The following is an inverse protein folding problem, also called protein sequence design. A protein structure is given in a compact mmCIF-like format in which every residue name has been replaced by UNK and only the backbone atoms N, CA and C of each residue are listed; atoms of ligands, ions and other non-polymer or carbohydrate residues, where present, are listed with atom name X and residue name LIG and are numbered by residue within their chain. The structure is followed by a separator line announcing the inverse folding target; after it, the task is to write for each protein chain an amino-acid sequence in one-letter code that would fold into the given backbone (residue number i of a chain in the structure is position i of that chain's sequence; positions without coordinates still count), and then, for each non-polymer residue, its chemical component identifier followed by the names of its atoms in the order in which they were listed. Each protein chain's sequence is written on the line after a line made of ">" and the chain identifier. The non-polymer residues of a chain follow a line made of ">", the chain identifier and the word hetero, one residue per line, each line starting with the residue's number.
data_IF_566728972597
#
_entry.id   IF_566728972597
#
_cell.length_a   1.000
_cell.length_b   1.000
_cell.length_c   1.000
_cell.angle_alpha   90.00
_cell.angle_beta   90.00
_cell.angle_gamma   90.00
#
_symmetry.space_group_name_H-M   'P 1'
#
loop_
_entity.id
_entity.type
_entity.pdbx_description
1 polymer ?
#
# COMPACT_ATOMS: atom_id res chain seq x y z
N UNK A 1 3.62 -27.05 -6.53
CA UNK A 1 4.70 -26.55 -7.26
C UNK A 1 3.75 -25.51 -8.14
N UNK A 2 2.42 -25.85 -8.04
CA UNK A 2 2.08 -24.67 -9.46
C UNK A 2 1.48 -23.18 -8.93
N UNK A 3 1.11 -23.35 -7.94
CA UNK A 3 0.74 -22.25 -6.97
C UNK A 3 1.67 -20.70 -7.51
N UNK A 4 2.89 -21.08 -7.40
CA UNK A 4 3.80 -19.85 -7.28
C UNK A 4 3.96 -19.25 -9.03
N UNK A 5 4.05 -19.58 -9.79
CA UNK A 5 3.87 -19.05 -11.08
C UNK A 5 2.67 -18.21 -11.46
N UNK A 6 1.81 -18.57 -11.17
CA UNK A 6 0.36 -17.64 -11.44
C UNK A 6 0.57 -16.86 -10.76
N UNK A 7 1.11 -16.89 -9.15
CA UNK A 7 1.14 -15.64 -8.54
C UNK A 7 1.80 -14.43 -8.99
N UNK A 8 2.83 -14.87 -9.20
CA UNK A 8 3.97 -13.95 -9.73
C UNK A 8 3.47 -13.51 -11.03
N UNK A 9 2.94 -13.95 -12.25
CA UNK A 9 2.45 -13.56 -13.04
C UNK A 9 1.40 -13.07 -13.00
N UNK A 10 0.41 -13.06 -12.07
CA UNK A 10 -0.97 -12.07 -11.19
C UNK A 10 0.12 -10.49 -10.80
N UNK A 11 0.87 -11.03 -9.90
CA UNK A 11 1.67 -9.84 -9.18
C UNK A 11 2.59 -8.95 -10.67
N UNK A 12 2.64 -9.48 -11.20
CA UNK A 12 3.75 -8.57 -12.71
C UNK A 12 2.53 -8.10 -13.28
N UNK A 13 1.45 -8.47 -14.20
CA UNK A 13 0.23 -7.80 -14.59
C UNK A 13 -0.41 -6.94 -13.97
N UNK A 14 -0.47 -6.82 -12.03
CA UNK A 14 -1.30 -6.15 -11.38
C UNK A 14 -0.15 -4.53 -11.31
N UNK A 15 1.10 -4.70 -11.54
CA UNK A 15 1.97 -3.91 -11.72
C UNK A 15 1.98 -3.15 -13.29
N UNK A 16 2.00 -3.84 -14.24
CA UNK A 16 2.10 -3.25 -15.55
C UNK A 16 1.00 -2.90 -16.18
N UNK A 17 -0.51 -3.30 -15.48
CA UNK A 17 -1.61 -2.66 -16.58
C UNK A 17 -1.63 -1.83 -15.90
N UNK A 18 -1.42 -0.81 -14.85
CA UNK A 18 -1.37 0.91 -15.00
C UNK A 18 -0.36 1.59 -16.04
N UNK A 19 0.44 0.86 -15.73
CA UNK A 19 1.65 1.48 -16.57
C UNK A 19 1.11 1.23 -18.26
N UNK A 20 0.54 0.14 -18.85
CA UNK A 20 -0.05 -0.13 -20.14
C UNK A 20 -0.67 0.82 -20.67
N UNK A 21 -1.93 1.13 -19.54
CA UNK A 21 -3.08 1.81 -19.72
C UNK A 21 -2.50 3.39 -20.07
N UNK A 22 -1.58 3.81 -19.29
CA UNK A 22 -0.73 4.94 -19.37
C UNK A 22 -0.16 5.30 -20.79
N UNK A 23 0.50 4.64 -21.13
CA UNK A 23 1.30 4.38 -22.42
C UNK A 23 0.04 4.53 -23.53
N UNK A 24 -1.17 3.78 -23.12
CA UNK A 24 -2.11 3.73 -24.41
C UNK A 24 -2.59 5.17 -24.87
N UNK A 25 -3.26 5.54 -23.29
CA UNK A 25 -3.42 6.51 -23.33
C UNK A 25 -2.20 7.77 -23.95
N UNK A 26 -1.29 8.22 -23.69
CA UNK A 26 -0.31 8.84 -24.46
C UNK A 26 -0.42 8.55 -25.83
N UNK A 27 -0.19 7.27 -26.40
CA UNK A 27 -0.29 7.17 -27.58
C UNK A 27 -0.74 7.69 -28.09
N UNK A 28 -2.54 7.97 -27.61
CA UNK A 28 -3.81 8.15 -28.54
C UNK A 28 -3.68 9.53 -28.47
N UNK A 29 -3.37 10.03 -27.39
CA UNK A 29 -3.33 11.61 -27.56
C UNK A 29 -2.24 12.17 -28.68
N UNK A 30 -0.98 11.47 -28.43
CA UNK A 30 0.12 11.72 -29.24
C UNK A 30 -0.39 11.57 -31.17
N UNK A 31 -1.41 10.16 -31.60
CA UNK A 31 -1.88 10.23 -32.77
C UNK A 31 -2.80 11.19 -33.00
N UNK A 32 -3.90 11.81 -31.84
CA UNK A 32 -4.84 12.65 -32.44
C UNK A 32 -4.08 14.38 -32.29
N UNK A 33 -3.00 14.22 -31.91
CA UNK A 33 -2.32 15.68 -31.99
C UNK A 33 -1.53 15.76 -33.17
N UNK A 34 -0.58 14.78 -33.89
CA UNK A 34 -0.51 14.29 -35.06
C UNK A 34 -1.62 14.78 -36.00
N UNK A 35 -2.87 14.59 -36.06
CA UNK A 35 -4.06 14.86 -37.30
C UNK A 35 -4.21 16.14 -36.89
N UNK A 36 -4.24 17.53 -36.17
CA UNK A 36 -4.14 18.35 -35.91
C UNK A 36 -3.75 18.76 -36.98
N UNK A 37 -3.90 20.12 -37.50
CA UNK A 37 -3.44 20.57 -38.92
C UNK A 37 -2.51 22.20 -38.13
N UNK A 38 -1.59 21.43 -36.99
CA UNK A 38 -0.60 22.48 -36.41
C UNK A 38 0.60 22.23 -36.76
N UNK A 39 1.50 22.81 -37.30
CA UNK A 39 2.89 21.97 -37.75
C UNK A 39 3.45 22.27 -36.55
N UNK A 40 3.69 21.39 -35.89
CA UNK A 40 4.84 20.91 -34.99
C UNK A 40 6.04 19.94 -34.71
N UNK A 41 6.39 20.63 -36.18
CA UNK A 41 8.01 20.15 -37.01
C UNK A 41 8.80 19.50 -35.62
N UNK A 42 9.16 19.93 -34.60
CA UNK A 42 10.38 19.62 -33.57
C UNK A 42 9.34 18.28 -32.90
N UNK A 43 10.22 16.94 -33.04
CA UNK A 43 9.68 15.97 -32.28
C UNK A 43 9.66 16.17 -30.68
N UNK A 44 10.65 17.10 -30.46
CA UNK A 44 10.73 17.28 -28.81
C UNK A 44 9.05 18.31 -28.34
N UNK A 45 8.78 19.35 -29.25
CA UNK A 45 7.73 19.92 -29.03
C UNK A 45 6.38 19.30 -29.15
N UNK A 46 6.54 18.64 -30.06
CA UNK A 46 4.90 17.52 -29.98
C UNK A 46 4.85 16.59 -28.91
N UNK A 47 5.86 16.10 -28.24
CA UNK A 47 5.53 15.15 -27.28
C UNK A 47 5.48 16.15 -26.03
N UNK A 48 6.25 17.87 -25.76
CA UNK A 48 5.74 18.30 -24.61
C UNK A 48 4.38 18.95 -24.82
N UNK A 49 3.68 19.20 -26.15
CA UNK A 49 2.46 19.21 -26.40
C UNK A 49 1.54 18.45 -26.08
N UNK A 50 1.95 16.95 -26.12
CA UNK A 50 1.06 15.60 -25.88
C UNK A 50 1.05 15.47 -24.53
N UNK A 51 2.29 15.88 -23.34
CA UNK A 51 2.16 15.53 -22.26
C UNK A 51 1.09 16.92 -21.88
N UNK A 52 1.66 17.98 -22.12
CA UNK A 52 0.12 19.47 -22.02
C UNK A 52 -0.87 18.71 -22.00
N UNK A 53 -1.53 18.15 -23.24
CA UNK A 53 -2.91 17.67 -23.61
C UNK A 53 -3.32 16.98 -22.33
N UNK A 54 -2.41 15.89 -21.94
CA UNK A 54 -2.42 15.14 -21.17
C UNK A 54 -2.85 15.20 -19.87
N UNK A 55 -2.00 16.33 -19.15
CA UNK A 55 -2.29 16.90 -18.08
C UNK A 55 -3.06 17.54 -17.99
N UNK A 56 -3.58 18.62 -18.88
CA UNK A 56 -4.91 19.06 -19.04
C UNK A 56 -6.22 18.55 -19.16
N UNK A 57 -6.28 16.84 -19.59
CA UNK A 57 -7.26 16.35 -20.11
C UNK A 57 -7.55 15.55 -18.85
N UNK A 58 -6.45 14.91 -18.33
CA UNK A 58 -6.78 14.21 -16.61
C UNK A 58 -7.51 15.59 -15.29
N UNK A 59 -7.17 17.15 -15.63
CA UNK A 59 -7.20 17.94 -14.82
C UNK A 59 -8.65 17.87 -14.86
N UNK A 60 -9.41 18.14 -16.22
CA UNK A 60 -10.60 18.13 -16.66
C UNK A 60 -11.96 17.06 -16.31
N UNK A 61 -11.11 15.85 -16.54
CA UNK A 61 -11.95 14.39 -16.37
C UNK A 61 -12.22 14.78 -14.98
N UNK A 62 -11.29 14.96 -14.00
CA UNK A 62 -11.23 15.01 -12.84
C UNK A 62 -12.01 15.97 -12.29
N UNK A 63 -11.56 17.33 -12.93
CA UNK A 63 -12.94 18.08 -12.63
C UNK A 63 -14.67 17.94 -12.83
N UNK A 64 -14.76 17.24 -13.88
CA UNK A 64 -16.27 16.53 -14.77
C UNK A 64 -16.82 15.75 -13.30
N UNK A 65 -15.71 14.65 -12.94
CA UNK A 65 -16.21 13.38 -12.11
C UNK A 65 -16.84 14.41 -10.89
N UNK A 66 -16.19 15.58 -10.43
CA UNK A 66 -16.57 16.45 -9.48
C UNK A 66 -17.81 17.56 -9.44
N UNK A 67 -18.67 17.19 -10.64
CA UNK A 67 -19.96 17.67 -10.77
C UNK A 67 -21.24 16.96 -11.37
N UNK A 68 -22.52 17.25 -10.72
CA UNK A 68 -23.53 16.53 -11.36
C UNK A 68 -23.48 15.94 -12.73
N UNK A 69 -23.19 16.43 -13.74
CA UNK A 69 -22.86 15.61 -14.70
C UNK A 69 -21.85 14.22 -14.77
N UNK A 70 -20.94 14.47 -13.67
CA UNK A 70 -20.01 13.44 -13.99
C UNK A 70 -21.00 12.27 -12.58
N UNK A 71 -21.13 12.67 -12.11
CA UNK A 71 -22.23 11.46 -11.52
C UNK A 71 -23.23 10.76 -12.42
N UNK A 72 -23.75 11.11 -13.06
CA UNK A 72 -24.89 10.58 -14.35
C UNK A 72 -23.64 9.94 -15.12
N UNK A 73 -22.44 10.37 -15.65
CA UNK A 73 -21.62 10.12 -16.43
C UNK A 73 -21.11 8.44 -16.08
N UNK A 74 -20.94 8.15 -14.62
CA UNK A 74 -20.63 7.35 -13.83
C UNK A 74 -21.26 6.14 -13.58
N UNK A 75 -22.70 6.86 -13.60
CA UNK A 75 -23.52 5.71 -13.73
C UNK A 75 -23.82 5.07 -14.32
N UNK A 76 -24.05 5.66 -15.98
CA UNK A 76 -24.19 5.18 -17.31
C UNK A 76 -23.10 4.41 -17.43
N UNK A 77 -21.63 4.45 -17.22
CA UNK A 77 -20.67 3.75 -17.38
C UNK A 77 -20.67 2.59 -16.34
N UNK A 78 -21.35 2.31 -15.37
CA UNK A 78 -21.55 1.31 -14.76
C UNK A 78 -22.54 0.13 -15.27
N UNK A 79 -23.70 1.00 -15.40
CA UNK A 79 -24.79 0.30 -16.18
C UNK A 79 -24.24 -0.69 -17.61
N UNK A 80 -23.52 0.28 -18.42
CA UNK A 80 -23.02 -0.52 -19.40
C UNK A 80 -22.09 -1.66 -18.68
N UNK A 81 -20.73 -1.12 -18.07
CA UNK A 81 -19.83 -2.56 -17.57
C UNK A 81 -20.30 -3.71 -16.95
N UNK A 82 -21.92 -3.30 -16.10
CA UNK A 82 -22.81 -4.28 -15.33
C UNK A 82 -23.43 -5.38 -16.47
N UNK A 83 -23.44 -4.67 -17.23
CA UNK A 83 -24.20 -5.33 -18.58
C UNK A 83 -23.35 -6.79 -19.45
N UNK A 84 -22.18 -6.32 -19.14
CA UNK A 84 -21.61 -7.39 -19.95
C UNK A 84 -20.70 -8.22 -19.20
N UNK A 85 -21.22 -9.54 -19.50
CA UNK A 85 -21.07 -11.06 -18.63
C UNK A 85 -19.26 -10.97 -18.98
N UNK A 86 -18.71 -11.35 -17.50
CA UNK A 86 -17.26 -11.74 -17.14
C UNK A 86 -16.88 -10.00 -17.27
N UNK A 87 -16.88 -8.95 -17.96
CA UNK A 87 -16.16 -7.75 -17.66
C UNK A 87 -16.51 -7.14 -16.40
N UNK A 88 -18.07 -7.56 -16.13
CA UNK A 88 -18.85 -6.78 -14.86
C UNK A 88 -17.51 -7.49 -13.37
N UNK A 89 -17.40 -8.76 -13.33
CA UNK A 89 -16.35 -9.11 -12.27
C UNK A 89 -15.46 -7.98 -12.51
N UNK A 90 -14.07 -7.96 -13.25
CA UNK A 90 -13.10 -7.29 -13.43
C UNK A 90 -13.45 -5.66 -13.61
N UNK A 91 -14.46 -5.21 -13.42
CA UNK A 91 -14.77 -3.73 -13.66
C UNK A 91 -15.36 -3.53 -12.09
N UNK A 92 -16.08 -4.24 -11.40
CA UNK A 92 -16.17 -4.15 -9.96
C UNK A 92 -14.98 -4.19 -8.66
N UNK A 93 -14.13 -5.46 -9.54
CA UNK A 93 -13.11 -5.61 -8.50
C UNK A 93 -12.27 -4.40 -8.74
N UNK A 94 -11.85 -3.97 -9.70
CA UNK A 94 -11.02 -2.60 -10.38
C UNK A 94 -11.58 -1.44 -9.76
N UNK A 95 -13.01 -1.02 -9.62
CA UNK A 95 -13.62 -0.02 -9.16
C UNK A 95 -13.31 -0.15 -7.37
N UNK A 96 -13.95 -1.46 -6.91
CA UNK A 96 -13.84 -0.89 -5.77
C UNK A 96 -12.21 -1.16 -5.22
N UNK A 97 -11.59 -1.55 -5.87
CA UNK A 97 -9.66 -1.69 -5.54
C UNK A 97 -9.43 0.24 -5.45
N UNK A 98 -10.21 0.71 -6.66
CA UNK A 98 -9.78 2.09 -6.43
C UNK A 98 -9.85 2.95 -6.10
N UNK A 99 -11.30 2.66 -5.25
CA UNK A 99 -12.74 3.67 -4.60
C UNK A 99 -11.78 3.48 -3.33
N UNK A 100 -11.50 1.93 -3.03
CA UNK A 100 -11.06 1.81 -1.29
C UNK A 100 -9.56 2.54 -1.48
N UNK A 101 -8.44 2.44 -2.09
CA UNK A 101 -7.51 3.54 -2.26
C UNK A 101 -7.59 4.88 -2.61
N UNK A 102 -8.63 5.33 -3.01
CA UNK A 102 -9.06 6.48 -2.64
C UNK A 102 -9.07 7.50 -1.89
N UNK A 103 -10.53 6.24 -1.34
CA UNK A 103 -11.32 7.10 -0.07
C UNK A 103 -10.29 7.24 1.47
N UNK A 104 -9.12 6.21 1.59
CA UNK A 104 -8.48 6.07 2.43
C UNK A 104 -7.34 7.43 2.57
N UNK A 105 -7.25 7.63 1.62
CA UNK A 105 -6.49 8.95 1.53
C UNK A 105 -7.20 10.35 1.56
N UNK A 106 -8.57 10.27 1.10
CA UNK A 106 -9.30 11.58 1.22
C UNK A 106 -10.14 11.77 2.31
N UNK A 107 -10.31 10.92 3.20
CA UNK A 107 -11.04 11.27 4.37
C UNK A 107 -9.97 11.28 5.68
N UNK A 108 -8.81 11.47 5.58
CA UNK A 108 -7.57 11.15 6.90
C UNK A 108 -7.21 12.69 6.62
N UNK A 109 -7.43 14.05 7.40
CA UNK A 109 -7.26 14.87 7.89
C UNK A 109 -5.96 15.21 8.40
N UNK A 110 -5.61 14.49 9.61
CA UNK A 110 -4.24 14.76 10.97
C UNK A 110 -3.27 13.76 11.24
N UNK A 111 -2.26 13.48 11.15
CA UNK A 111 -1.94 12.21 11.57
C UNK A 111 -1.93 12.36 13.36
N UNK A 112 -2.37 11.81 14.12
CA UNK A 112 -2.19 12.06 15.91
C UNK A 112 -1.44 10.84 16.52
N UNK A 113 -1.27 10.63 17.02
CA UNK A 113 -0.64 9.64 18.63
C UNK A 113 -1.48 9.70 19.18
N UNK A 114 -1.65 8.35 19.65
CA UNK A 114 -3.03 7.43 20.47
C UNK A 114 -2.19 6.70 21.34
N UNK A 115 -1.80 6.86 22.57
CA UNK A 115 -1.57 6.00 23.83
C UNK A 115 -2.49 4.78 23.93
N UNK A 116 -2.32 3.99 23.17
CA UNK A 116 -3.30 2.80 23.72
C UNK A 116 -2.32 1.67 24.89
N UNK A 117 -1.64 1.88 24.88
CA UNK A 117 -1.11 0.99 26.38
C UNK A 117 0.48 2.04 26.76
N UNK A 118 0.44 1.96 28.09
CA UNK A 118 1.47 2.90 28.91
C UNK A 118 2.70 2.69 28.15
N UNK A 119 3.28 3.51 27.88
CA UNK A 119 4.56 3.97 26.48
C UNK A 119 4.41 3.48 25.64
N UNK A 120 3.28 2.95 25.18
CA UNK A 120 3.21 2.77 23.52
C UNK A 120 2.21 3.95 22.82
N UNK A 121 2.74 3.98 21.57
CA UNK A 121 1.82 5.42 21.09
C UNK A 121 1.74 4.64 19.39
N UNK A 122 1.02 4.52 18.92
CA UNK A 122 0.10 4.24 17.64
C UNK A 122 -0.02 5.28 16.94
N UNK A 123 0.40 5.76 15.54
CA UNK A 123 -0.16 7.01 14.60
C UNK A 123 -1.95 6.48 13.71
N UNK A 124 -2.78 7.61 14.12
CA UNK A 124 -4.00 7.44 13.53
C UNK A 124 -3.90 8.37 12.95
N UNK A 125 -5.34 8.61 12.43
CA UNK A 125 -5.63 10.01 11.29
C UNK A 125 -7.38 10.34 11.64
N UNK A 126 -7.57 11.39 12.00
CA UNK A 126 -8.48 11.78 12.35
C UNK A 126 -9.70 11.76 11.11
N UNK A 127 -10.32 11.75 11.10
CA UNK A 127 -11.75 11.03 9.74
C UNK A 127 -12.51 12.58 9.52
N UNK A 128 -12.93 13.32 10.62
CA UNK A 128 -13.61 14.71 10.75
C UNK A 128 -15.01 14.11 11.40
N UNK A 129 -15.15 13.39 11.73
CA UNK A 129 -16.18 12.82 12.17
C UNK A 129 -16.16 13.11 13.61
N UNK A 130 -17.38 13.23 14.35
CA UNK A 130 -17.22 13.29 15.58
C UNK A 130 -18.71 12.82 16.85
N UNK A 131 -18.42 12.21 17.43
CA UNK A 131 -19.63 11.16 17.86
C UNK A 131 -20.53 12.34 19.01
N UNK A 132 -22.06 11.91 18.87
CA UNK A 132 -22.89 12.83 19.68
C UNK A 132 -22.61 13.27 20.96
N UNK A 133 -21.88 12.53 21.67
CA UNK A 133 -21.25 12.72 23.24
C UNK A 133 -20.03 13.37 22.98
N UNK A 134 -19.64 13.84 21.89
CA UNK A 134 -18.08 14.90 21.52
C UNK A 134 -17.08 13.98 21.70
N UNK A 135 -16.66 12.71 21.03
CA UNK A 135 -15.69 12.03 20.48
C UNK A 135 -15.16 12.28 19.37
N UNK A 136 -13.96 12.61 19.40
CA UNK A 136 -13.29 12.41 17.75
C UNK A 136 -13.09 11.01 17.51
N UNK A 137 -13.85 10.75 15.85
CA UNK A 137 -13.59 9.65 15.27
C UNK A 137 -12.34 9.47 14.74
N UNK A 138 -11.51 8.46 14.65
CA UNK A 138 -9.90 8.28 14.54
C UNK A 138 -10.29 6.68 13.46
N UNK A 139 -8.88 6.84 12.95
CA UNK A 139 -8.58 5.94 12.41
C UNK A 139 -7.24 5.23 12.51
N UNK A 140 -7.30 4.21 13.01
CA UNK A 140 -6.29 3.30 13.63
C UNK A 140 -5.74 2.14 12.17
N UNK A 141 -4.98 2.43 11.37
CA UNK A 141 -4.58 1.42 10.09
C UNK A 141 -3.45 0.45 10.76
N UNK A 142 -3.65 -0.39 10.26
CA UNK A 142 -2.54 -1.74 10.36
C UNK A 142 -0.91 -1.03 8.96
N UNK A 143 0.04 -1.54 9.68
CA UNK A 143 0.80 -1.57 9.03
C UNK A 143 1.18 -2.94 7.98
N UNK A 144 1.56 -3.10 7.10
CA UNK A 144 1.89 -2.60 6.08
C UNK A 144 0.78 -1.97 5.37
N UNK A 145 -0.28 -2.91 5.00
CA UNK A 145 -1.20 -2.64 4.69
C UNK A 145 -2.84 -1.73 5.43
N UNK A 146 -2.40 -0.05 4.92
CA UNK A 146 -3.46 1.03 5.52
C UNK A 146 -4.62 0.24 5.14
N UNK A 147 -5.24 -0.38 3.91
CA UNK A 147 -6.77 -0.62 4.13
C UNK A 147 -7.47 -1.08 5.34
N UNK A 148 -6.67 -1.72 5.94
CA UNK A 148 -7.55 -2.30 7.13
C UNK A 148 -6.63 -1.75 8.22
N UNK A 149 -7.99 -2.01 9.44
CA UNK A 149 -7.18 -0.70 10.78
C UNK A 149 -8.66 -1.09 11.51
N UNK A 150 -8.74 -0.26 12.80
CA UNK A 150 -9.74 0.28 13.64
C UNK A 150 -10.16 1.85 13.50
N UNK A 151 -11.58 1.95 13.44
CA UNK A 151 -12.05 2.76 14.03
C UNK A 151 -12.37 2.96 15.39
N UNK A 152 -11.29 4.23 16.11
CA UNK A 152 -11.90 4.62 17.19
C UNK A 152 -12.54 5.24 17.39
N UNK A 153 -13.49 5.30 18.91
CA UNK A 153 -14.01 6.60 19.29
C UNK A 153 -12.90 7.50 20.67
N UNK A 154 -12.51 8.62 20.49
CA UNK A 154 -11.75 9.06 21.61
C UNK A 154 -11.65 10.31 22.41
N UNK A 155 -11.66 10.73 23.35
CA UNK A 155 -11.60 12.14 23.37
C UNK A 155 -10.74 13.07 23.25
N UNK A 156 -11.05 14.47 23.20
CA UNK A 156 -9.96 15.36 22.62
C UNK A 156 -8.81 15.27 23.20
N UNK A 157 -8.57 15.26 24.39
CA UNK A 157 -7.38 14.93 24.96
C UNK A 157 -6.68 14.40 25.26
N UNK A 158 -7.02 12.82 24.59
CA UNK A 158 -6.76 11.38 24.91
C UNK A 158 -5.43 11.34 23.37
N UNK A 159 -5.06 11.78 22.68
CA UNK A 159 -4.50 11.63 21.68
C UNK A 159 -3.45 13.31 21.36
N UNK A 160 -2.38 13.11 21.11
CA UNK A 160 -1.66 14.15 20.43
C UNK A 160 -1.51 14.81 18.91
N UNK A 161 -1.96 15.43 18.55
CA UNK A 161 -1.25 15.91 16.91
C UNK A 161 0.22 15.70 16.82
N UNK A 162 -0.04 15.21 15.65
CA UNK A 162 1.88 15.03 15.36
C UNK A 162 1.94 16.13 14.32
N UNK A 163 3.12 16.57 14.46
CA UNK A 163 3.95 17.58 13.46
C UNK A 163 4.48 17.11 12.42
N UNK A 164 3.48 16.47 11.26
CA UNK A 164 3.77 15.78 10.29
C UNK A 164 2.76 15.73 9.17
N UNK A 165 3.17 15.61 8.12
CA UNK A 165 2.03 15.18 7.09
C UNK A 165 1.45 14.10 6.76
N UNK A 166 -0.09 13.84 6.28
CA UNK A 166 -0.53 12.79 6.13
C UNK A 166 0.44 12.18 5.00
N UNK A 167 0.89 12.55 3.82
CA UNK A 167 1.72 11.38 2.99
C UNK A 167 3.04 11.43 4.12
N UNK A 168 3.48 11.92 4.75
CA UNK A 168 4.70 11.03 5.81
C UNK A 168 4.20 10.34 6.81
N UNK A 169 3.27 10.39 7.49
CA UNK A 169 2.25 9.50 8.58
C UNK A 169 2.09 8.25 7.31
N UNK A 170 2.07 8.32 6.39
CA UNK A 170 1.01 7.49 5.63
C UNK A 170 2.46 6.41 5.05
N UNK A 171 4.07 6.86 4.56
CA UNK A 171 5.20 6.67 4.43
C UNK A 171 5.61 5.64 5.30
N UNK A 172 5.46 6.21 6.41
CA UNK A 172 5.82 5.10 7.94
C UNK A 172 5.11 4.11 8.12
N UNK A 173 3.99 4.47 8.06
CA UNK A 173 3.12 2.83 8.25
C UNK A 173 3.13 2.22 7.27
N UNK A 174 2.90 2.81 5.80
CA UNK A 174 3.00 1.93 4.57
C UNK A 174 4.79 1.10 4.36
N UNK A 175 5.60 1.63 5.15
CA UNK A 175 6.51 1.03 4.93
C UNK A 175 7.27 0.51 6.31
N UNK A 176 5.77 0.22 7.19
CA UNK A 176 6.50 -0.65 8.36
C UNK A 176 7.65 -0.13 9.46
N UNK A 177 7.29 1.29 9.08
CA UNK A 177 8.33 2.20 10.28
C UNK A 177 9.87 2.19 9.39
N UNK A 178 10.08 1.31 8.24
CA UNK A 178 11.32 1.89 8.06
C UNK A 178 11.55 2.80 7.06
N UNK A 179 10.65 3.76 6.51
CA UNK A 179 10.61 4.71 5.72
C UNK A 179 10.79 5.88 6.34
N UNK A 180 10.89 6.24 7.32
CA UNK A 180 11.05 7.35 8.19
C UNK A 180 12.72 7.64 8.71
N UNK A 181 12.95 8.32 7.68
CA UNK A 181 14.92 8.72 7.92
C UNK A 181 15.16 9.85 8.38
N UNK A 182 13.61 11.05 8.64
CA UNK A 182 14.24 12.40 8.67
C UNK A 182 14.25 12.79 10.25
N UNK A 183 14.88 12.44 11.33
CA UNK A 183 15.05 13.44 12.35
C UNK A 183 14.82 12.57 13.17
N UNK A 184 16.04 12.13 14.43
CA UNK A 184 16.60 12.64 15.24
C UNK A 184 17.74 11.41 15.46
N UNK A 185 18.43 10.85 14.34
CA UNK A 185 19.72 10.00 15.13
C UNK A 185 20.80 10.37 13.91
N UNK A 186 21.69 10.62 14.37
CA UNK A 186 23.42 11.15 13.38
C UNK A 186 23.42 9.71 12.52
N UNK A 187 23.61 10.10 11.08
CA UNK A 187 24.33 9.11 9.83
C UNK A 187 25.91 8.97 10.43
N UNK A 188 25.66 7.76 10.50
CA UNK A 188 27.33 7.22 10.68
C UNK A 188 28.10 6.02 12.14
N UNK A 189 27.20 5.00 11.87
CA UNK A 189 27.82 3.96 12.40
C UNK A 189 26.45 2.61 12.17
N UNK A 190 26.32 2.25 11.07
CA UNK A 190 25.89 1.24 10.76
C UNK A 190 26.30 0.91 9.22
N UNK A 191 26.86 -0.35 8.78
CA UNK A 191 27.63 -0.82 7.76
C UNK A 191 28.56 -0.40 7.18
N UNK A 192 29.76 -0.72 7.87
CA UNK A 192 31.26 -1.58 7.27
C UNK A 192 31.70 -2.15 8.11
N UNK A 193 31.20 -2.98 8.59
CA UNK A 193 32.93 -4.41 8.49
C UNK A 193 31.86 -6.10 9.00
N UNK A 194 31.76 -6.87 8.04
CA UNK A 194 32.26 -8.28 7.91
C UNK A 194 31.78 -9.00 6.91
N UNK A 195 32.68 -8.48 5.92
CA UNK A 195 33.34 -9.37 4.66
C UNK A 195 34.71 -10.07 4.73
N UNK A 196 34.64 -10.94 5.31
CA UNK A 196 35.38 -12.36 5.61
C UNK A 196 35.20 -12.77 4.12
N UNK A 197 36.71 -12.49 3.06
CA UNK A 197 36.72 -13.51 2.18
C UNK A 197 37.89 -14.52 2.55
N UNK A 198 37.93 -15.68 2.63
CA UNK A 198 39.03 -16.78 2.41
C UNK A 198 39.57 -16.52 0.91
N UNK A 199 40.80 -16.50 0.58
CA UNK A 199 41.85 -17.06 -0.17
C UNK A 199 42.93 -17.06 0.93
N UNK A 200 43.48 -17.99 0.55
CA UNK A 200 44.38 -18.99 0.31
C UNK A 200 45.27 -20.06 0.70
N UNK A 201 46.01 -21.14 0.31
CA UNK A 201 45.59 -22.41 0.19
C UNK A 201 46.07 -23.34 1.56
N UNK A 202 45.54 -24.22 1.46
CA UNK A 202 46.63 -25.57 1.72
C UNK A 202 45.96 -27.40 1.80
N UNK A 203 46.12 -28.00 0.62
CA UNK A 203 45.74 -29.26 0.37
C UNK A 203 46.61 -30.08 1.36
N UNK A 204 45.74 -31.23 2.23
CA UNK A 204 45.77 -32.45 2.38
C UNK A 204 44.65 -33.31 3.20
N UNK A 205 44.57 -33.93 2.03
CA UNK A 205 43.29 -35.12 2.51
C UNK A 205 44.26 -36.08 3.06
N UNK A 206 43.99 -36.90 4.22
CA UNK A 206 43.01 -37.66 3.98
C UNK A 206 42.32 -38.37 5.05
N UNK A 207 41.06 -39.14 4.60
CA UNK A 207 40.37 -40.49 5.08
C UNK A 207 39.55 -40.25 6.21
N UNK A 208 38.24 -41.65 5.92
CA UNK A 208 37.92 -42.58 6.93
C UNK A 208 36.83 -41.67 8.21
N UNK A 209 35.58 -42.25 8.21
CA UNK A 209 34.93 -43.01 9.09
C UNK A 209 34.62 -43.10 10.13
N UNK A 210 33.42 -42.95 10.70
CA UNK A 210 32.63 -43.33 12.48
C UNK A 210 32.30 -42.32 13.09
N UNK A 211 31.16 -43.42 14.11
CA UNK A 211 30.61 -42.96 15.47
C UNK A 211 29.48 -41.81 15.67
N UNK A 212 28.50 -42.13 15.78
CA UNK A 212 27.49 -42.03 16.68
C UNK A 212 27.49 -40.98 17.79
N UNK A 213 26.26 -40.56 18.16
CA UNK A 213 24.89 -39.86 19.22
C UNK A 213 25.94 -38.92 20.01
N UNK A 214 25.13 -37.89 20.37
CA UNK A 214 24.32 -37.67 21.59
C UNK A 214 23.13 -36.88 21.18
N UNK A 215 21.93 -37.14 22.56
CA UNK A 215 20.66 -36.82 22.38
C UNK A 215 20.57 -35.05 22.85
N UNK A 216 19.67 -34.06 22.54
CA UNK A 216 18.50 -33.29 24.03
C UNK A 216 17.54 -33.03 23.00
N UNK A 217 16.82 -33.94 24.01
CA UNK A 217 15.39 -33.40 23.04
C UNK A 217 14.84 -31.84 23.99
N UNK A 218 14.21 -31.90 23.78
CA UNK A 218 13.43 -30.13 24.94
C UNK A 218 12.01 -30.85 24.57
N UNK A 219 11.72 -30.84 25.72
CA UNK A 219 10.02 -31.59 26.78
C UNK A 219 9.66 -30.56 26.18
N UNK A 220 8.22 -30.84 25.79
CA UNK A 220 7.26 -29.42 25.80
C UNK A 220 6.40 -30.26 26.85
N UNK A 221 5.84 -29.20 27.84
CA UNK A 221 4.90 -29.48 28.69
C UNK A 221 3.67 -29.15 28.14
N UNK A 222 2.52 -30.54 28.38
CA UNK A 222 1.10 -30.42 28.11
C UNK A 222 0.44 -30.09 29.05
N UNK A 223 -0.21 -28.89 28.70
CA UNK A 223 -1.32 -28.38 30.23
C UNK A 223 -2.85 -29.68 30.10
N UNK A 224 -2.57 -30.04 31.47
CA UNK A 224 -4.02 -31.37 31.49
C UNK A 224 -5.32 -30.21 31.55
N UNK A 225 -6.47 -30.84 30.39
CA UNK A 225 -7.60 -30.20 30.34
C UNK A 225 -8.13 -31.57 31.56
N UNK A 226 -8.46 -31.34 32.96
CA UNK A 226 -9.71 -31.52 33.56
C UNK A 226 -11.02 -31.33 33.66
N UNK A 227 -11.65 -31.83 32.95
CA UNK A 227 -13.09 -32.35 32.76
C UNK A 227 -14.08 -32.77 33.94
N UNK A 228 -14.32 -32.33 35.04
CA UNK A 228 -15.05 -32.58 35.96
C UNK A 228 -16.86 -32.46 35.83
N UNK A 229 -17.21 -33.10 35.59
CA UNK A 229 -18.71 -33.64 36.26
C UNK A 229 -19.10 -35.33 35.46
N UNK A 230 -19.39 -36.03 36.81
CA UNK A 230 -20.61 -36.18 37.02
C UNK A 230 -21.30 -36.40 38.46
N UNK A 231 -22.63 -36.10 38.32
CA UNK A 231 -23.46 -36.22 39.46
C UNK A 231 -23.25 -36.62 41.63
N UNK A 232 -23.87 -35.62 41.27
CA UNK A 232 -24.11 -35.62 43.17
C UNK A 232 -25.31 -34.60 43.65
#
# INVERSE_FOLDING_TARGET
>A
MSATWKRDFASGLIVLTPLLVTLAVLAWIYNFVKEVPIDLKPAPLRVAVTLVVFVLLVFAVGYLMRTAVGVILERALDDVMNKLPGLRVIYNASKTAAETALSTTESLQAPVSVETWPGMRMTAFKTGETTPDGRDVLFLPTAPNVTTGFVIEIEPDQYDVRDETVEEALTRVLSAGFGDSNGHTAPGEMFVDDVVSPDDPDIDDPGTDDETTDETAIEYGSVDDETADPDG
#
